data_IF_171875054027
#
_entry.id   IF_171875054027
#
_cell.length_a   1.000
_cell.length_b   1.000
_cell.length_c   1.000
_cell.angle_alpha   90.00
_cell.angle_beta   90.00
_cell.angle_gamma   90.00
#
_symmetry.space_group_name_H-M   'P 1'
#
loop_
_entity.id
_entity.type
_entity.pdbx_description
1 polymer ?
#
# COMPACT_ATOMS: atom_id res chain seq x y z
N UNK A 1 7.39 -4.02 8.59
CA UNK A 1 7.28 -5.47 8.43
C UNK A 1 7.45 -4.96 6.80
N UNK A 2 7.77 -4.43 5.52
CA UNK A 2 7.89 -4.64 4.21
C UNK A 2 6.92 -5.66 3.54
N UNK A 3 5.78 -5.48 2.80
CA UNK A 3 5.10 -6.67 1.94
C UNK A 3 5.61 -6.92 1.08
N UNK A 4 5.79 -5.96 0.25
CA UNK A 4 6.67 -5.96 -1.08
C UNK A 4 7.83 -7.00 -1.07
N UNK A 5 8.30 -6.38 -0.27
CA UNK A 5 9.95 -7.20 0.15
C UNK A 5 9.51 -9.08 0.47
N UNK A 6 8.79 -8.98 1.50
CA UNK A 6 8.79 -10.52 1.74
C UNK A 6 7.67 -11.51 1.21
N UNK A 7 6.59 -10.63 0.05
CA UNK A 7 5.91 -11.48 -0.95
C UNK A 7 6.50 -11.82 -1.99
N UNK A 8 7.35 -10.14 -2.62
CA UNK A 8 7.40 -10.46 -4.22
C UNK A 8 9.09 -10.55 -4.29
N UNK A 9 9.62 -9.57 -3.18
CA UNK A 9 11.07 -9.64 -3.45
C UNK A 9 11.69 -10.36 -2.56
N UNK A 10 11.23 -11.94 -2.12
CA UNK A 10 12.06 -12.48 -1.31
C UNK A 10 13.10 -13.11 -1.47
N UNK A 11 13.76 -13.08 -3.27
CA UNK A 11 14.84 -13.71 -4.19
C UNK A 11 15.55 -12.90 -4.42
N UNK A 12 17.13 -12.99 -4.53
CA UNK A 12 18.18 -11.79 -5.04
C UNK A 12 17.84 -12.25 -6.54
N UNK A 13 17.80 -10.60 -7.30
CA UNK A 13 17.76 -10.51 -8.39
C UNK A 13 18.48 -9.74 -8.88
N UNK A 14 19.46 -10.20 -10.06
CA UNK A 14 20.41 -9.18 -10.34
C UNK A 14 20.66 -8.01 -11.59
N UNK A 15 19.23 -7.92 -12.00
CA UNK A 15 18.73 -7.18 -12.72
C UNK A 15 17.76 -6.31 -12.67
N UNK A 16 17.61 -4.96 -12.72
CA UNK A 16 16.65 -4.01 -12.06
C UNK A 16 15.05 -4.30 -13.35
N UNK A 17 15.44 -4.57 -14.32
CA UNK A 17 13.98 -5.19 -15.16
C UNK A 17 13.39 -6.23 -14.74
N UNK A 18 14.14 -6.93 -14.26
CA UNK A 18 13.55 -8.30 -13.81
C UNK A 18 12.55 -8.16 -12.83
N UNK A 19 13.42 -6.73 -11.69
CA UNK A 19 12.76 -6.70 -10.93
C UNK A 19 11.20 -6.01 -10.91
N UNK A 20 11.30 -5.05 -12.06
CA UNK A 20 9.89 -4.17 -13.06
C UNK A 20 8.73 -4.84 -13.35
N UNK A 21 9.29 -5.94 -13.81
CA UNK A 21 8.33 -6.41 -14.86
C UNK A 21 7.87 -7.61 -13.10
N UNK A 22 8.68 -8.10 -12.15
CA UNK A 22 7.76 -9.14 -11.23
C UNK A 22 7.04 -8.10 -10.56
N UNK A 23 7.71 -6.91 -10.09
CA UNK A 23 6.80 -5.77 -8.98
C UNK A 23 5.51 -5.84 -9.71
N UNK A 24 5.71 -5.14 -11.54
CA UNK A 24 4.34 -5.23 -11.82
C UNK A 24 3.35 -6.66 -12.05
N UNK A 25 3.76 -7.90 -12.57
CA UNK A 25 2.75 -9.03 -12.09
C UNK A 25 2.26 -9.25 -10.70
N UNK A 26 3.45 -9.16 -9.68
CA UNK A 26 2.24 -9.03 -8.27
C UNK A 26 1.62 -7.80 -7.67
N UNK A 27 1.59 -6.92 -8.86
CA UNK A 27 0.66 -5.76 -8.11
C UNK A 27 -0.66 -5.89 -8.59
N UNK A 28 -0.09 -6.31 -10.21
CA UNK A 28 -1.85 -6.66 -10.78
C UNK A 28 -2.14 -8.06 -10.11
N UNK A 29 -1.71 -8.91 -9.95
CA UNK A 29 -2.15 -10.20 -9.09
C UNK A 29 -3.30 -9.63 -8.09
N UNK A 30 -2.07 -8.83 -7.12
CA UNK A 30 -3.25 -8.12 -5.91
C UNK A 30 -4.13 -7.16 -6.11
N UNK A 31 -4.16 -6.31 -6.67
CA UNK A 31 -5.47 -5.38 -7.06
C UNK A 31 -6.41 -6.64 -7.71
N UNK A 32 -5.96 -7.36 -8.20
CA UNK A 32 -6.96 -8.11 -8.94
C UNK A 32 -8.21 -9.13 -7.45
N UNK A 33 -6.87 -9.76 -6.49
CA UNK A 33 -7.38 -10.51 -5.76
C UNK A 33 -8.72 -9.56 -4.62
N UNK A 34 -9.41 -8.45 -5.14
CA UNK A 34 -10.30 -7.70 -4.47
C UNK A 34 -10.31 -7.86 -3.33
N UNK A 35 -9.63 -7.43 -2.42
CA UNK A 35 -9.30 -7.54 -0.86
C UNK A 35 -9.45 -6.09 -0.47
N UNK A 36 -10.93 -6.23 -0.25
CA UNK A 36 -11.61 -4.88 0.15
C UNK A 36 -11.26 -3.95 1.34
N UNK A 37 -10.22 -3.15 1.60
CA UNK A 37 -10.16 -2.89 3.16
C UNK A 37 -11.55 -2.65 3.67
N UNK A 38 -12.08 -2.97 4.91
CA UNK A 38 -13.49 -3.13 5.33
C UNK A 38 -13.09 -1.49 6.42
N UNK A 39 -13.47 -0.02 5.66
CA UNK A 39 -13.16 0.68 6.11
C UNK A 39 -14.51 1.11 7.78
N UNK A 40 -14.17 1.04 8.50
CA UNK A 40 -15.09 1.16 9.82
C UNK A 40 -15.22 2.41 9.89
N UNK A 41 -15.29 3.66 9.02
CA UNK A 41 -16.05 5.27 8.90
C UNK A 41 -15.50 5.49 7.22
N UNK A 42 -16.38 6.67 7.43
CA UNK A 42 -15.86 7.68 5.90
C UNK A 42 -14.90 8.23 5.89
N UNK A 43 -14.46 8.83 4.97
CA UNK A 43 -13.56 10.00 4.87
C UNK A 43 -13.57 11.20 5.41
N UNK A 44 -15.15 11.45 5.46
CA UNK A 44 -15.62 12.66 5.97
C UNK A 44 -15.17 11.96 7.61
N UNK A 45 -15.99 11.07 7.54
CA UNK A 45 -16.09 10.76 9.62
C UNK A 45 -14.78 10.27 9.54
N UNK A 46 -13.73 10.22 9.27
CA UNK A 46 -12.10 10.15 9.71
C UNK A 46 -11.60 11.21 9.52
N UNK A 47 -11.66 12.28 9.33
CA UNK A 47 -11.62 13.98 9.25
C UNK A 47 -11.50 14.23 10.79
N UNK A 48 -12.64 14.03 10.95
CA UNK A 48 -13.65 14.76 11.96
C UNK A 48 -13.18 13.77 13.02
N UNK A 49 -13.05 12.45 13.16
CA UNK A 49 -12.39 11.40 14.24
C UNK A 49 -11.02 11.80 14.85
N UNK A 50 -10.09 11.52 13.38
CA UNK A 50 -8.82 11.65 13.75
C UNK A 50 -8.31 13.34 13.48
N UNK A 51 -8.86 13.87 13.77
CA UNK A 51 -8.35 15.41 13.74
C UNK A 51 -7.64 15.84 14.60
N UNK A 52 -7.51 15.75 15.77
CA UNK A 52 -6.24 15.60 16.84
C UNK A 52 -5.22 14.87 16.41
N UNK A 53 -4.82 14.12 15.33
CA UNK A 53 -3.95 13.46 14.70
C UNK A 53 -2.92 13.93 13.50
N UNK A 54 -3.86 14.87 12.87
CA UNK A 54 -3.03 16.03 11.80
C UNK A 54 -2.65 17.11 12.26
N UNK A 55 -1.07 17.40 12.00
CA UNK A 55 -0.60 18.67 12.43
C UNK A 55 -1.56 19.80 11.62
N UNK A 56 -1.81 20.88 12.42
CA UNK A 56 -2.59 22.39 12.15
C UNK A 56 -1.48 22.77 11.10
N UNK A 57 -1.80 22.97 10.17
CA UNK A 57 -1.19 23.67 9.21
C UNK A 57 -0.71 24.95 9.53
N UNK A 58 -0.22 25.82 9.88
CA UNK A 58 -0.22 27.57 10.48
C UNK A 58 0.25 27.40 8.92
N UNK A 59 -0.06 28.53 8.40
CA UNK A 59 0.02 29.03 7.31
C UNK A 59 1.64 30.02 7.27
#
# INVERSE_FOLDING_TARGET
MNVLSGQCLKRRMDNIELVRKEVLAWQNYRNNKNSKVNWQFTTDDARIKLSCLYPTIED
#
